data_IF_814114240048
#
_entry.id   IF_814114240048
#
_cell.length_a   1.000
_cell.length_b   1.000
_cell.length_c   1.000
_cell.angle_alpha   90.00
_cell.angle_beta   90.00
_cell.angle_gamma   90.00
#
_symmetry.space_group_name_H-M   'P 1'
#
loop_
_entity.id
_entity.type
_entity.pdbx_description
1 polymer ?
#
# COMPACT_ATOMS: atom_id res chain seq x y z
N UNK A 1 -45.77 93.23 31.63
CA UNK A 1 -45.69 92.16 32.13
C UNK A 1 -45.62 90.76 31.51
N UNK A 2 -44.92 90.57 31.59
CA UNK A 2 -44.87 89.08 31.17
C UNK A 2 -44.66 88.09 32.03
N UNK A 3 -45.42 86.61 32.15
CA UNK A 3 -44.92 85.35 32.48
C UNK A 3 -45.81 84.48 32.17
N UNK A 4 -45.20 83.13 31.24
CA UNK A 4 -44.75 82.07 30.89
C UNK A 4 -45.37 80.87 31.34
N UNK A 5 -46.04 80.16 30.73
CA UNK A 5 -46.28 78.24 30.92
C UNK A 5 -46.34 77.77 31.86
N UNK A 6 -46.73 76.87 31.90
CA UNK A 6 -46.86 75.10 31.11
C UNK A 6 -48.52 74.66 31.05
N UNK A 7 -48.26 74.52 29.55
CA UNK A 7 -49.42 73.28 28.92
C UNK A 7 -49.13 71.91 29.70
N UNK A 8 -50.22 71.33 29.80
CA UNK A 8 -50.61 69.77 30.09
C UNK A 8 -49.96 68.99 29.55
N UNK A 9 -48.92 67.89 30.00
CA UNK A 9 -48.26 66.79 29.77
C UNK A 9 -49.18 66.05 28.37
N UNK A 10 -48.03 65.57 27.45
CA UNK A 10 -48.72 64.45 26.33
C UNK A 10 -48.88 63.40 27.24
N UNK A 11 -49.87 62.64 27.16
CA UNK A 11 -50.18 61.70 28.05
C UNK A 11 -49.53 60.22 26.51
N UNK A 12 -49.12 59.36 26.90
CA UNK A 12 -48.81 58.43 25.36
C UNK A 12 -49.72 58.11 24.98
N UNK A 13 -50.02 58.12 23.57
CA UNK A 13 -50.81 57.50 22.95
C UNK A 13 -50.65 55.79 22.42
N UNK A 14 -51.71 55.26 22.46
CA UNK A 14 -51.97 53.60 22.90
C UNK A 14 -51.18 52.97 21.68
N UNK A 15 -50.96 51.38 21.68
CA UNK A 15 -50.04 50.63 21.06
C UNK A 15 -50.89 50.66 19.52
N UNK A 16 -50.42 50.79 18.60
CA UNK A 16 -51.03 50.15 17.05
C UNK A 16 -51.88 49.36 17.37
N UNK A 17 -53.03 48.95 16.58
CA UNK A 17 -53.64 47.93 16.24
C UNK A 17 -53.09 46.67 15.63
N UNK A 18 -53.01 45.74 15.76
CA UNK A 18 -52.07 44.58 15.42
C UNK A 18 -52.63 43.90 14.53
N UNK A 19 -51.86 43.75 12.92
CA UNK A 19 -52.36 43.17 11.86
C UNK A 19 -53.25 42.10 12.51
N UNK A 20 -53.69 41.61 11.82
CA UNK A 20 -54.50 40.09 11.86
C UNK A 20 -53.21 38.61 11.80
N UNK A 21 -52.24 38.86 10.68
CA UNK A 21 -51.42 38.42 10.86
C UNK A 21 -50.50 38.31 11.95
N UNK A 22 -49.87 39.16 12.69
CA UNK A 22 -49.55 39.32 13.84
C UNK A 22 -50.05 39.09 15.24
N UNK A 23 -51.53 38.93 15.22
CA UNK A 23 -52.43 38.29 15.93
C UNK A 23 -52.45 36.48 15.66
N UNK A 24 -52.82 36.17 14.59
CA UNK A 24 -52.57 34.58 14.48
C UNK A 24 -51.23 33.71 14.85
N UNK A 25 -49.97 34.75 14.34
CA UNK A 25 -48.53 34.49 14.73
C UNK A 25 -48.40 34.41 16.31
N UNK A 26 -49.41 35.12 17.13
CA UNK A 26 -49.16 35.13 18.21
C UNK A 26 -49.99 34.31 19.27
N UNK A 27 -51.05 34.00 18.45
CA UNK A 27 -51.98 32.72 19.09
C UNK A 27 -51.14 31.50 18.83
N UNK A 28 -50.74 31.26 17.77
CA UNK A 28 -49.93 29.90 17.49
C UNK A 28 -49.03 29.94 18.36
N UNK A 29 -47.46 30.90 18.67
CA UNK A 29 -46.85 30.85 19.63
C UNK A 29 -47.46 30.57 21.01
N UNK A 30 -48.76 30.71 20.99
CA UNK A 30 -49.21 30.59 22.42
C UNK A 30 -49.26 28.73 22.83
N UNK A 31 -50.05 28.71 21.40
CA UNK A 31 -50.11 27.06 21.47
C UNK A 31 -49.50 25.94 21.65
N UNK A 32 -48.33 26.57 20.46
CA UNK A 32 -47.38 25.58 19.86
C UNK A 32 -45.60 25.76 19.80
N UNK A 33 -45.23 26.96 20.40
CA UNK A 33 -44.10 28.00 20.55
C UNK A 33 -43.42 27.03 22.09
N UNK A 34 -44.16 26.70 22.65
CA UNK A 34 -42.77 26.17 23.84
C UNK A 34 -42.87 24.65 23.07
N UNK A 35 -43.38 23.62 22.69
CA UNK A 35 -43.45 22.40 21.64
C UNK A 35 -42.21 22.50 20.68
N UNK A 36 -42.34 23.61 19.56
CA UNK A 36 -41.72 23.82 18.52
C UNK A 36 -40.25 23.62 19.57
N UNK A 37 -40.04 25.01 20.02
CA UNK A 37 -38.41 25.10 20.81
C UNK A 37 -38.07 23.76 21.36
N UNK A 38 -38.89 22.62 22.07
CA UNK A 38 -38.44 22.05 22.42
C UNK A 38 -37.96 20.55 21.10
N UNK A 39 -38.72 20.85 20.07
CA UNK A 39 -38.66 20.10 18.71
C UNK A 39 -37.37 20.92 18.57
N UNK A 40 -36.83 22.14 18.06
CA UNK A 40 -35.55 22.76 17.69
C UNK A 40 -34.61 22.31 18.49
N UNK A 41 -34.37 22.47 19.75
CA UNK A 41 -33.63 21.95 20.76
C UNK A 41 -33.31 20.75 20.57
N UNK A 42 -33.75 20.18 20.18
CA UNK A 42 -33.45 18.06 20.33
C UNK A 42 -32.89 18.17 19.20
N UNK A 43 -33.48 18.69 17.83
CA UNK A 43 -32.94 18.80 16.78
C UNK A 43 -31.12 19.63 16.30
N UNK A 44 -31.17 20.29 17.31
CA UNK A 44 -29.51 20.85 17.49
C UNK A 44 -28.50 20.18 18.00
N UNK A 45 -29.39 19.51 19.05
CA UNK A 45 -28.63 18.87 20.32
C UNK A 45 -27.99 17.34 18.92
N UNK A 46 -29.17 17.04 18.36
CA UNK A 46 -29.04 15.81 17.44
C UNK A 46 -28.09 16.31 16.29
N UNK A 47 -28.14 17.53 15.54
CA UNK A 47 -27.07 17.91 14.26
C UNK A 47 -25.62 17.98 15.11
N UNK A 48 -25.87 18.65 16.74
CA UNK A 48 -24.22 18.40 17.18
C UNK A 48 -23.99 17.38 17.64
N UNK A 49 -24.25 16.31 17.63
CA UNK A 49 -23.88 14.96 18.17
C UNK A 49 -23.58 14.62 16.50
N UNK A 50 -23.99 14.45 15.71
CA UNK A 50 -24.06 14.11 14.36
C UNK A 50 -22.60 15.08 13.62
N UNK A 51 -22.46 16.12 13.93
CA UNK A 51 -21.68 17.05 13.81
C UNK A 51 -19.99 16.60 14.16
N UNK A 52 -20.12 16.57 15.87
CA UNK A 52 -19.24 15.68 16.33
C UNK A 52 -18.91 14.11 16.05
N UNK A 53 -19.82 13.34 15.66
CA UNK A 53 -19.46 11.94 15.58
C UNK A 53 -19.09 12.06 13.79
N UNK A 54 -19.11 12.83 13.46
CA UNK A 54 -18.79 12.94 11.87
C UNK A 54 -17.58 13.78 12.01
N UNK A 55 -17.11 14.66 12.89
CA UNK A 55 -15.62 15.09 13.19
C UNK A 55 -14.79 14.27 13.63
N UNK A 56 -15.48 13.56 14.36
CA UNK A 56 -14.42 12.31 14.75
C UNK A 56 -14.38 11.20 14.44
N UNK A 57 -15.06 10.97 13.36
CA UNK A 57 -14.77 10.01 12.18
C UNK A 57 -14.07 10.40 11.02
N UNK A 58 -14.00 11.54 10.91
CA UNK A 58 -12.81 11.99 10.17
C UNK A 58 -11.63 11.91 10.75
N UNK A 59 -11.30 12.27 11.74
CA UNK A 59 -10.61 12.50 12.87
C UNK A 59 -9.69 10.74 12.75
N UNK A 60 -10.45 9.82 13.04
CA UNK A 60 -9.92 8.57 12.94
C UNK A 60 -9.64 7.92 11.88
N UNK A 61 -9.29 8.51 10.86
CA UNK A 61 -9.00 8.38 9.21
C UNK A 61 -7.77 9.35 9.60
N UNK A 62 -7.65 10.23 9.58
CA UNK A 62 -6.25 10.87 9.74
C UNK A 62 -5.09 10.47 10.65
N UNK A 63 -5.93 10.27 12.11
CA UNK A 63 -5.30 9.76 12.70
C UNK A 63 -4.82 8.02 12.91
N UNK A 64 -5.19 7.41 11.57
CA UNK A 64 -4.47 6.00 11.16
C UNK A 64 -3.49 5.93 10.04
N UNK A 65 -3.77 6.72 9.20
CA UNK A 65 -3.06 7.40 8.33
C UNK A 65 -1.44 8.09 9.11
N UNK A 66 -1.74 8.58 10.42
CA UNK A 66 -0.75 9.10 11.03
C UNK A 66 0.23 7.81 12.21
N UNK A 67 -0.64 6.86 12.31
CA UNK A 67 -0.01 5.69 12.91
C UNK A 67 0.68 5.02 12.41
N UNK A 68 0.41 4.97 11.17
CA UNK A 68 1.16 4.05 9.99
C UNK A 68 2.54 4.72 9.65
N UNK A 69 2.40 6.14 10.03
CA UNK A 69 4.02 6.47 9.58
C UNK A 69 4.89 6.46 11.18
N UNK A 70 4.30 6.48 12.40
CA UNK A 70 4.80 6.21 13.31
C UNK A 70 5.42 5.67 13.64
N UNK A 71 4.56 4.24 12.96
CA UNK A 71 5.01 3.12 13.26
C UNK A 71 6.31 2.51 13.18
N UNK A 72 6.86 1.84 14.31
CA UNK A 72 8.39 1.69 14.31
C UNK A 72 8.99 0.54 14.47
N UNK A 73 7.79 -0.43 14.54
CA UNK A 73 8.22 -2.26 14.28
C UNK A 73 7.03 -2.79 12.86
N UNK A 74 7.39 -3.80 12.48
CA UNK A 74 6.70 -4.45 11.72
C UNK A 74 5.11 -5.00 12.28
N UNK A 75 5.62 -5.50 13.27
CA UNK A 75 4.20 -6.08 14.57
C UNK A 75 3.14 -5.08 14.78
N UNK A 76 3.53 -3.98 14.97
CA UNK A 76 2.72 -2.35 15.00
C UNK A 76 1.80 -2.36 13.87
N UNK A 77 2.11 -1.99 12.72
CA UNK A 77 1.88 -1.84 11.69
C UNK A 77 0.68 -3.17 11.47
N UNK A 78 1.37 -4.60 11.83
CA UNK A 78 0.58 -6.10 11.59
C UNK A 78 -0.80 -5.83 12.49
N UNK A 79 -0.37 -5.09 13.54
CA UNK A 79 -1.15 -5.29 14.45
C UNK A 79 -2.32 -3.89 14.12
N UNK A 80 -2.08 -3.09 13.87
CA UNK A 80 -3.04 -2.38 13.00
C UNK A 80 -3.99 -2.48 12.27
N UNK A 81 -3.40 -3.36 11.38
CA UNK A 81 -4.46 -3.82 10.38
C UNK A 81 -5.58 -5.09 10.59
N UNK A 82 -4.66 -5.90 11.95
CA UNK A 82 -5.91 -6.63 12.52
C UNK A 82 -6.49 -5.96 13.14
N UNK A 83 -6.62 -5.10 13.95
CA UNK A 83 -7.59 -4.52 14.82
C UNK A 83 -8.22 -3.96 13.80
N UNK A 84 -8.07 -2.96 13.18
CA UNK A 84 -9.02 -2.39 12.05
C UNK A 84 -8.78 -2.49 10.56
N UNK A 85 -9.77 -4.19 10.15
CA UNK A 85 -9.26 -4.55 8.49
C UNK A 85 -10.04 -3.35 8.18
N UNK A 86 -11.04 -2.53 8.34
CA UNK A 86 -12.03 -2.02 7.56
C UNK A 86 -11.78 -0.65 7.24
N UNK A 87 -10.30 0.04 7.61
CA UNK A 87 -9.36 0.73 7.51
C UNK A 87 -8.95 1.55 6.24
N UNK A 88 -8.96 2.22 5.35
CA UNK A 88 -8.48 2.20 4.37
C UNK A 88 -6.72 2.25 3.97
N UNK A 89 -6.36 2.37 5.55
CA UNK A 89 -4.98 2.21 5.50
C UNK A 89 -4.72 0.81 5.71
N UNK A 90 -5.53 -0.40 6.31
CA UNK A 90 -4.67 -1.90 6.86
C UNK A 90 -4.84 -3.13 5.46
N UNK A 91 -4.54 -2.05 4.27
CA UNK A 91 -4.19 -3.40 3.70
C UNK A 91 -2.78 -2.76 3.59
N UNK A 92 -2.38 -1.37 3.51
CA UNK A 92 -1.06 -0.95 3.37
C UNK A 92 -0.11 -1.17 4.38
N UNK A 93 -0.65 -1.44 5.58
CA UNK A 93 0.23 -1.40 7.06
C UNK A 93 0.31 -3.10 6.91
N UNK A 94 -0.63 -3.75 6.45
CA UNK A 94 -0.18 -5.67 6.32
C UNK A 94 0.73 -5.23 5.42
N UNK A 95 0.83 -4.85 4.09
CA UNK A 95 1.58 -5.28 3.42
C UNK A 95 3.23 -4.34 3.44
N UNK A 96 2.80 -3.34 3.93
CA UNK A 96 4.36 -3.04 5.00
C UNK A 96 4.84 -3.96 6.05
N UNK A 97 4.13 -4.37 6.80
CA UNK A 97 4.59 -4.89 7.60
C UNK A 97 5.48 -6.54 6.84
N UNK A 98 4.51 -6.97 5.86
CA UNK A 98 5.18 -8.04 5.08
C UNK A 98 6.30 -7.39 4.79
N UNK A 99 6.58 -6.67 4.00
CA UNK A 99 7.87 -6.47 3.22
C UNK A 99 9.11 -5.79 4.33
N UNK A 100 8.65 -5.51 5.95
CA UNK A 100 9.50 -4.98 6.83
C UNK A 100 10.04 -6.57 7.61
N UNK A 101 9.15 -7.19 7.63
CA UNK A 101 9.44 -8.79 7.98
C UNK A 101 10.48 -9.22 7.34
N UNK A 102 10.50 -9.17 5.97
CA UNK A 102 11.40 -9.42 4.88
C UNK A 102 12.94 -9.08 5.08
N UNK A 103 12.44 -7.49 5.23
CA UNK A 103 14.12 -6.83 5.49
C UNK A 103 14.41 -6.98 6.71
N UNK A 104 13.90 -7.78 7.77
CA UNK A 104 14.54 -8.22 9.02
C UNK A 104 15.08 -9.50 8.75
N UNK A 105 15.24 -10.18 7.72
CA UNK A 105 15.53 -11.58 7.79
C UNK A 105 14.17 -12.53 8.18
N UNK A 106 13.03 -12.09 8.69
CA UNK A 106 11.74 -13.22 9.38
C UNK A 106 10.75 -13.22 8.48
N UNK A 107 11.67 -14.01 7.30
CA UNK A 107 10.65 -14.43 6.29
C UNK A 107 9.33 -15.33 6.20
N UNK A 108 9.41 -16.32 8.06
CA UNK A 108 8.37 -16.96 7.99
C UNK A 108 6.95 -15.89 8.52
N UNK A 109 7.21 -14.75 9.25
CA UNK A 109 6.53 -13.70 9.67
C UNK A 109 6.36 -12.80 8.40
N UNK A 110 6.86 -12.65 7.41
CA UNK A 110 6.88 -11.87 6.03
C UNK A 110 5.44 -12.75 5.45
N UNK A 111 5.83 -14.29 5.39
CA UNK A 111 4.91 -15.12 4.57
C UNK A 111 3.81 -15.24 4.95
N UNK A 112 3.83 -15.00 6.15
CA UNK A 112 2.45 -15.24 7.01
C UNK A 112 1.85 -14.03 6.31
N UNK A 113 2.47 -12.60 6.95
CA UNK A 113 1.45 -11.27 6.59
C UNK A 113 1.22 -11.19 5.06
N UNK A 114 2.08 -11.10 4.28
CA UNK A 114 1.84 -11.56 2.71
C UNK A 114 0.71 -12.68 2.97
N UNK A 115 0.53 -13.24 3.13
CA UNK A 115 -0.99 -14.38 2.95
C UNK A 115 -2.15 -13.97 3.58
N UNK A 116 -2.07 -13.37 4.82
CA UNK A 116 -3.49 -12.72 5.39
C UNK A 116 -3.51 -11.45 4.60
N UNK A 117 -3.01 -10.31 4.40
CA UNK A 117 -3.23 -9.56 3.32
C UNK A 117 -3.49 -10.10 2.15
N UNK A 118 -3.22 -11.35 1.27
CA UNK A 118 -3.95 -11.75 0.20
C UNK A 118 -5.40 -12.47 0.29
N UNK A 119 -5.47 -12.90 1.54
CA UNK A 119 -6.92 -13.72 1.92
C UNK A 119 -7.89 -12.49 2.59
N UNK A 120 -7.56 -11.15 2.82
CA UNK A 120 -7.99 -10.14 2.97
C UNK A 120 -8.36 -9.24 2.15
N UNK A 121 -7.45 -8.94 0.96
CA UNK A 121 -6.92 -7.92 0.18
C UNK A 121 -7.29 -8.52 -1.14
N UNK A 122 -7.82 -9.25 -2.06
CA UNK A 122 -7.55 -10.45 -2.72
C UNK A 122 -7.58 -9.32 -4.05
N UNK A 123 -8.17 -8.17 -4.12
CA UNK A 123 -8.53 -7.22 -5.54
C UNK A 123 -7.56 -6.12 -5.18
N UNK A 124 -6.54 -5.87 -3.76
CA UNK A 124 -5.84 -4.52 -3.80
C UNK A 124 -4.63 -4.32 -4.91
N UNK A 125 -4.54 -3.15 -5.36
CA UNK A 125 -3.32 -2.88 -6.30
C UNK A 125 -2.17 -3.38 -5.65
N UNK A 126 -1.77 -4.08 -4.64
CA UNK A 126 -0.59 -4.17 -4.05
C UNK A 126 -0.92 -6.16 -3.74
N UNK A 127 -1.65 -6.66 -4.11
CA UNK A 127 -1.83 -7.97 -4.93
C UNK A 127 -0.77 -8.72 -5.49
N UNK A 128 -0.54 -8.44 -6.47
CA UNK A 128 0.57 -8.38 -7.21
C UNK A 128 2.09 -8.69 -6.45
N UNK A 129 1.83 -7.74 -5.49
CA UNK A 129 3.32 -7.54 -5.23
C UNK A 129 3.31 -8.43 -4.02
N UNK A 130 2.68 -8.66 -3.27
CA UNK A 130 2.35 -9.73 -2.18
C UNK A 130 2.51 -11.11 -2.60
N UNK A 131 1.71 -11.65 -4.36
CA UNK A 131 2.04 -12.73 -4.81
C UNK A 131 3.53 -12.71 -4.59
N UNK A 132 4.35 -12.06 -5.53
CA UNK A 132 6.01 -11.95 -5.91
C UNK A 132 6.84 -12.28 -4.37
N UNK A 133 6.26 -11.36 -3.57
CA UNK A 133 6.54 -11.44 -2.06
C UNK A 133 6.33 -12.65 -1.60
N UNK A 134 5.20 -13.90 -1.76
CA UNK A 134 5.30 -14.90 -1.21
C UNK A 134 6.49 -16.08 -1.57
N UNK A 135 6.60 -15.49 -3.02
CA UNK A 135 7.60 -16.39 -3.91
C UNK A 135 8.96 -15.97 -3.14
N UNK A 136 9.12 -14.95 -2.83
CA UNK A 136 10.74 -14.45 -2.28
C UNK A 136 10.76 -15.24 -0.72
N UNK A 137 9.62 -14.60 0.13
CA UNK A 137 9.91 -15.56 0.87
C UNK A 137 10.25 -17.02 1.02
N UNK A 138 9.26 -17.58 0.09
CA UNK A 138 9.67 -18.96 -0.05
C UNK A 138 11.07 -19.34 -0.65
N UNK A 139 12.01 -18.20 -1.33
CA UNK A 139 12.84 -18.66 -1.74
C UNK A 139 14.02 -18.55 -0.72
N UNK A 140 13.92 -17.11 0.03
CA UNK A 140 14.68 -16.93 1.38
C UNK A 140 14.53 -18.04 2.23
N UNK A 141 13.64 -18.95 2.48
CA UNK A 141 13.11 -20.03 3.05
C UNK A 141 14.12 -21.28 2.74
N UNK A 142 14.63 -20.84 1.61
CA UNK A 142 15.29 -22.60 0.82
C UNK A 142 14.22 -22.96 0.83
N UNK A 143 12.90 -23.16 0.42
CA UNK A 143 12.45 -23.58 -0.53
C UNK A 143 11.90 -23.45 -1.89
N UNK A 144 12.80 -24.04 -2.70
CA UNK A 144 13.17 -23.26 -4.01
C UNK A 144 12.64 -23.65 -4.81
N UNK A 145 11.93 -25.27 -4.51
CA UNK A 145 10.67 -26.01 -5.14
C UNK A 145 9.35 -25.09 -5.27
N UNK A 146 9.29 -25.08 -4.20
CA UNK A 146 7.61 -23.61 -3.94
C UNK A 146 7.86 -22.55 -4.54
N UNK A 147 9.11 -22.04 -4.10
CA UNK A 147 9.31 -20.80 -4.91
C UNK A 147 9.57 -20.50 -6.21
N UNK A 148 9.85 -21.48 -7.03
CA UNK A 148 10.09 -21.15 -8.49
C UNK A 148 8.29 -21.72 -8.89
N UNK A 149 7.62 -22.61 -8.66
CA UNK A 149 6.36 -22.70 -8.61
C UNK A 149 5.62 -21.57 -8.99
N UNK A 150 5.52 -20.75 -7.12
CA UNK A 150 5.07 -19.88 -6.94
C UNK A 150 5.42 -18.28 -8.13
N UNK A 151 6.53 -18.47 -8.75
CA UNK A 151 6.88 -17.52 -9.66
C UNK A 151 6.22 -18.03 -11.03
N UNK A 152 6.54 -19.05 -11.39
CA UNK A 152 6.07 -19.61 -12.28
C UNK A 152 4.58 -19.14 -12.63
N UNK A 153 3.46 -19.57 -11.45
CA UNK A 153 2.17 -19.09 -11.18
C UNK A 153 2.15 -17.86 -11.31
N UNK A 154 2.55 -16.61 -10.86
CA UNK A 154 2.18 -15.16 -10.84
C UNK A 154 2.44 -15.02 -12.44
N UNK A 155 3.84 -15.36 -13.23
CA UNK A 155 3.65 -14.97 -14.89
C UNK A 155 2.74 -15.37 -15.29
N UNK A 156 2.14 -16.49 -15.18
CA UNK A 156 1.19 -17.07 -15.91
C UNK A 156 -0.43 -16.79 -15.54
N UNK A 157 -0.51 -15.93 -14.16
CA UNK A 157 -1.01 -15.07 -13.69
C UNK A 157 -1.63 -13.66 -14.87
N UNK A 158 -0.47 -13.24 -14.50
CA UNK A 158 -0.30 -11.59 -14.76
C UNK A 158 1.05 -11.53 -15.94
N UNK A 159 0.44 -11.86 -17.08
CA UNK A 159 1.81 -11.56 -18.58
C UNK A 159 2.00 -10.03 -18.54
N UNK A 160 1.50 -9.08 -17.86
CA UNK A 160 1.61 -7.68 -18.27
C UNK A 160 2.17 -6.83 -17.65
N UNK A 161 2.39 -7.68 -16.17
CA UNK A 161 2.73 -7.18 -14.56
C UNK A 161 4.20 -7.02 -14.52
N UNK A 162 4.32 -5.32 -14.32
CA UNK A 162 5.58 -4.54 -14.16
C UNK A 162 6.79 -5.35 -13.18
N UNK A 163 5.92 -6.59 -12.74
CA UNK A 163 7.09 -7.58 -11.57
C UNK A 163 7.31 -8.81 -12.58
N UNK A 164 7.13 -9.16 -13.60
CA UNK A 164 7.19 -10.02 -14.52
C UNK A 164 8.86 -10.04 -14.15
N UNK A 165 9.47 -9.45 -14.48
CA UNK A 165 10.87 -9.62 -14.64
C UNK A 165 11.43 -9.69 -13.50
N UNK A 166 10.92 -9.54 -12.57
CA UNK A 166 11.33 -9.60 -10.75
C UNK A 166 10.88 -11.54 -10.60
N UNK A 167 10.10 -11.75 -11.03
CA UNK A 167 9.90 -13.28 -10.95
C UNK A 167 10.34 -13.98 -11.94
N UNK A 168 11.03 -14.13 -13.10
CA UNK A 168 11.43 -14.50 -13.92
C UNK A 168 12.95 -14.71 -13.26
N UNK A 169 13.35 -13.74 -13.06
CA UNK A 169 14.57 -13.91 -12.34
C UNK A 169 14.89 -14.86 -11.12
N UNK A 170 13.44 -14.75 -10.29
CA UNK A 170 13.58 -15.45 -8.81
C UNK A 170 13.25 -16.98 -9.11
N UNK A 171 12.13 -16.80 -10.41
CA UNK A 171 12.36 -18.74 -10.86
C UNK A 171 13.40 -19.40 -11.38
N UNK A 172 14.66 -18.66 -12.59
CA UNK A 172 15.60 -18.49 -12.61
C UNK A 172 16.91 -18.86 -11.43
N UNK A 173 16.73 -18.18 -10.54
CA UNK A 173 17.97 -18.21 -8.97
C UNK A 173 17.16 -19.49 -8.07
N UNK A 174 15.78 -19.55 -8.56
CA UNK A 174 15.41 -20.72 -7.62
C UNK A 174 16.11 -22.49 -8.36
N UNK A 175 15.45 -21.92 -9.72
CA UNK A 175 16.56 -23.48 -10.49
C UNK A 175 17.84 -23.58 -10.25
N UNK A 176 18.27 -22.32 -10.14
CA UNK A 176 20.25 -22.34 -9.83
C UNK A 176 20.48 -22.92 -8.59
N UNK A 177 19.67 -23.01 -7.51
CA UNK A 177 20.21 -23.62 -5.70
C UNK A 177 19.29 -25.00 -5.92
N UNK A 178 18.48 -25.00 -6.77
CA UNK A 178 17.75 -26.68 -7.19
C UNK A 178 19.39 -27.74 -8.27
N UNK A 179 20.35 -26.80 -8.65
CA UNK A 179 21.45 -27.39 -9.79
C UNK A 179 20.43 -27.16 -10.88
N UNK A 180 19.39 -27.23 -11.05
CA UNK A 180 18.74 -27.63 -12.59
C UNK A 180 19.36 -26.45 -13.37
N UNK A 181 20.35 -26.28 -13.63
CA UNK A 181 21.23 -25.49 -14.55
C UNK A 181 20.68 -25.00 -15.75
N UNK A 182 20.18 -26.28 -16.48
CA UNK A 182 19.52 -26.33 -18.20
C UNK A 182 17.71 -25.60 -17.61
N UNK A 183 16.83 -25.89 -16.76
CA UNK A 183 15.89 -25.20 -16.67
C UNK A 183 15.96 -23.59 -16.27
N UNK A 184 17.21 -23.02 -15.53
CA UNK A 184 17.65 -21.93 -14.84
C UNK A 184 18.04 -21.34 -16.43
N UNK A 185 18.96 -21.85 -17.21
CA UNK A 185 18.97 -20.93 -18.63
C UNK A 185 18.04 -20.78 -19.29
N UNK A 186 16.97 -21.97 -19.26
CA UNK A 186 15.53 -21.83 -20.48
C UNK A 186 14.94 -20.58 -19.70
N UNK A 187 15.03 -20.27 -18.20
CA UNK A 187 14.45 -18.95 -18.18
C UNK A 187 15.17 -18.11 -18.22
N UNK A 188 16.35 -17.75 -17.86
CA UNK A 188 16.87 -16.60 -18.64
C UNK A 188 17.02 -16.08 -20.39
N UNK A 189 17.06 -17.22 -20.80
CA UNK A 189 16.97 -17.10 -22.41
C UNK A 189 15.51 -16.50 -23.16
N UNK A 190 14.50 -17.38 -22.51
CA UNK A 190 12.55 -16.94 -22.58
C UNK A 190 12.48 -15.95 -21.94
N UNK A 191 13.19 -15.40 -21.03
CA UNK A 191 13.07 -13.53 -20.60
C UNK A 191 13.78 -12.75 -21.55
N UNK A 192 15.04 -13.06 -21.93
CA UNK A 192 15.49 -11.97 -22.86
C UNK A 192 15.14 -11.91 -24.09
N UNK A 193 14.46 -13.31 -25.00
CA UNK A 193 13.82 -13.39 -26.01
C UNK A 193 12.73 -12.59 -25.81
N UNK A 194 11.91 -12.82 -24.94
CA UNK A 194 10.82 -12.15 -24.53
C UNK A 194 10.76 -10.41 -24.08
N UNK A 195 11.53 -10.24 -23.68
CA UNK A 195 12.01 -9.42 -23.07
C UNK A 195 13.11 -7.82 -23.43
N UNK A 196 13.62 -8.14 -24.50
CA UNK A 196 14.98 -7.74 -24.95
C UNK A 196 15.40 -6.04 -24.85
N UNK A 197 14.16 -5.35 -24.54
CA UNK A 197 14.54 -3.72 -24.37
C UNK A 197 14.32 -3.84 -22.66
N UNK A 198 14.23 -4.37 -22.14
CA UNK A 198 14.22 -4.50 -20.50
C UNK A 198 15.12 -4.15 -19.39
N UNK A 199 15.11 -3.32 -18.72
CA UNK A 199 16.55 -2.99 -18.27
C UNK A 199 16.93 -4.37 -17.51
N UNK A 200 16.50 -5.69 -17.03
CA UNK A 200 16.62 -6.78 -16.00
C UNK A 200 17.32 -7.92 -17.23
N UNK A 201 17.82 -7.32 -18.53
CA UNK A 201 18.59 -7.92 -19.25
C UNK A 201 20.25 -8.71 -19.64
N UNK A 202 20.52 -7.22 -18.64
CA UNK A 202 21.80 -7.22 -18.22
C UNK A 202 22.15 -8.27 -16.99
N UNK A 203 20.91 -8.35 -16.14
CA UNK A 203 21.08 -9.75 -14.84
C UNK A 203 20.73 -10.80 -15.22
N UNK A 204 19.71 -10.89 -16.27
CA UNK A 204 19.51 -12.66 -17.12
C UNK A 204 20.77 -13.04 -17.59
N UNK A 205 21.53 -11.95 -18.48
CA UNK A 205 23.01 -12.50 -19.06
C UNK A 205 24.17 -12.54 -18.13
N UNK A 206 23.80 -12.04 -16.79
CA UNK A 206 24.88 -12.35 -15.80
C UNK A 206 24.55 -13.47 -15.08
N UNK A 207 23.53 -13.75 -15.19
CA UNK A 207 22.79 -15.29 -14.40
C UNK A 207 23.69 -16.63 -15.37
N UNK A 208 23.45 -16.30 -16.79
CA UNK A 208 23.75 -17.48 -17.64
C UNK A 208 25.26 -17.35 -17.98
N UNK A 209 25.52 -15.78 -17.95
CA UNK A 209 27.56 -16.56 -17.72
C UNK A 209 27.78 -16.99 -16.18
N UNK A 210 27.39 -17.16 -15.27
CA UNK A 210 27.17 -17.43 -14.03
C UNK A 210 27.64 -18.67 -14.25
N UNK A 211 26.17 -19.28 -14.76
CA UNK A 211 25.58 -20.82 -15.01
C UNK A 211 26.77 -21.90 -15.88
N UNK A 212 27.62 -20.62 -17.27
CA UNK A 212 28.20 -21.20 -18.22
C UNK A 212 29.69 -21.80 -17.12
N UNK A 213 30.30 -20.72 -16.24
CA UNK A 213 30.97 -20.92 -15.43
C UNK A 213 31.13 -21.80 -14.49
N UNK A 214 29.94 -22.11 -13.84
CA UNK A 214 29.85 -23.56 -12.82
C UNK A 214 29.48 -24.33 -13.77
N UNK A 215 29.38 -24.81 -15.01
CA UNK A 215 29.34 -26.02 -15.64
C UNK A 215 30.79 -26.30 -16.35
N UNK A 216 31.51 -25.17 -16.55
CA UNK A 216 32.63 -25.37 -17.04
C UNK A 216 33.94 -25.81 -15.83
N UNK A 217 33.55 -25.45 -14.47
CA UNK A 217 34.35 -26.13 -13.32
C UNK A 217 33.85 -27.50 -12.87
N UNK A 218 32.68 -27.65 -12.94
CA UNK A 218 31.93 -29.13 -13.04
C UNK A 218 32.74 -29.86 -14.27
N UNK A 219 32.99 -29.35 -15.33
CA UNK A 219 33.82 -30.34 -16.94
C UNK A 219 35.19 -30.33 -16.47
N UNK A 220 35.38 -29.64 -15.49
CA UNK A 220 37.29 -29.74 -15.87
C UNK A 220 37.62 -30.90 -15.24
N UNK A 221 38.91 -31.13 -15.68
CA UNK A 221 39.47 -32.32 -14.85
C UNK A 221 39.92 -31.56 -13.53
N UNK A 222 40.16 -32.74 -12.72
CA UNK A 222 40.49 -31.74 -11.06
C UNK A 222 41.94 -31.74 -11.66
N UNK A 223 42.38 -30.34 -10.93
CA UNK A 223 43.84 -29.85 -11.07
C UNK A 223 44.75 -30.99 -10.84
N UNK A 224 45.63 -31.33 -11.66
CA UNK A 224 46.72 -32.01 -11.32
C UNK A 224 47.86 -31.78 -10.35
N UNK A 225 47.73 -32.64 -9.40
CA UNK A 225 48.52 -32.27 -8.12
C UNK A 225 50.09 -32.23 -8.68
N UNK A 226 50.25 -30.83 -8.06
CA UNK A 226 52.04 -30.82 -8.56
C UNK A 226 52.54 -32.18 -7.98
N UNK A 227 52.58 -32.99 -8.85
CA UNK A 227 53.53 -34.21 -8.53
C UNK A 227 54.89 -34.02 -7.88
N UNK A 228 55.43 -34.05 -6.78
CA UNK A 228 56.69 -34.28 -6.45
C UNK A 228 58.03 -32.92 -7.24
N UNK A 229 57.48 -31.96 -6.24
CA UNK A 229 58.70 -30.96 -6.48
C UNK A 229 60.14 -32.39 -5.67
N UNK A 230 60.52 -33.23 -6.30
CA UNK A 230 61.82 -33.90 -5.93
C UNK A 230 62.90 -33.00 -5.02
N UNK A 231 63.18 -33.39 -4.04
CA UNK A 231 64.44 -32.68 -3.79
C UNK A 231 65.73 -32.67 -4.43
N UNK A 232 66.56 -31.56 -4.60
CA UNK A 232 67.82 -31.85 -4.92
C UNK A 232 68.21 -30.97 -4.06
N UNK A 233 68.52 -31.30 -2.60
CA UNK A 233 69.72 -30.49 -1.80
C UNK A 233 71.11 -30.72 -2.73
N UNK A 234 71.92 -30.03 -2.34
CA UNK A 234 73.28 -29.20 -2.11
C UNK A 234 73.78 -28.12 -2.73
N UNK A 235 74.50 -26.92 -2.08
CA UNK A 235 75.28 -27.10 -0.95
C UNK A 235 76.29 -25.58 -0.94
N UNK A 236 76.80 -25.80 0.53
CA UNK A 236 77.64 -24.25 0.34
C UNK A 236 77.05 -22.73 0.64
N UNK A 237 78.03 -22.09 1.96
CA UNK A 237 78.07 -21.42 2.52
C UNK A 237 78.76 -19.85 2.16
N UNK A 238 78.51 -19.21 2.48
CA UNK A 238 79.79 -17.61 2.94
C UNK A 238 78.76 -16.57 2.16
N UNK A 239 78.95 -15.16 2.23
CA UNK A 239 79.11 -14.46 3.62
C UNK A 239 78.84 -13.16 3.38
N UNK A 240 78.52 -11.98 4.53
CA UNK A 240 78.71 -10.78 5.06
C UNK A 240 77.70 -9.73 4.55
N UNK A 241 76.60 -9.42 5.06
CA UNK A 241 76.73 -7.80 5.03
C UNK A 241 75.05 -7.74 5.63
N UNK A 242 75.12 -7.32 7.05
CA UNK A 242 74.07 -6.01 7.51
C UNK A 242 74.34 -4.66 7.74
N UNK A 243 73.83 -3.85 8.33
CA UNK A 243 72.20 -3.98 8.65
C UNK A 243 71.58 -2.49 7.72
N UNK A 244 70.32 -2.45 8.33
CA UNK A 244 69.41 -1.34 8.31
C UNK A 244 68.12 -1.90 8.94
N UNK A 245 67.75 -1.28 9.82
CA UNK A 245 66.69 -1.20 10.63
C UNK A 245 65.50 -0.67 10.26
N UNK A 246 64.30 -1.28 10.36
CA UNK A 246 62.97 -0.60 10.62
C UNK A 246 61.72 -1.79 11.40
N UNK A 247 61.84 -1.69 11.90
CA UNK A 247 60.76 -2.84 13.12
C UNK A 247 59.32 -2.17 12.98
N UNK A 248 58.70 -2.62 12.62
CA UNK A 248 56.84 -2.18 12.95
C UNK A 248 55.98 -3.02 12.81
N UNK A 249 55.69 -3.87 14.24
CA UNK A 249 54.65 -4.79 14.11
C UNK A 249 53.61 -4.18 14.34
N UNK A 250 52.26 -4.25 13.43
CA UNK A 250 50.77 -4.10 13.72
C UNK A 250 50.68 -5.52 13.23
N UNK A 251 49.57 -6.11 14.48
CA UNK A 251 49.01 -7.42 14.33
C UNK A 251 47.85 -7.59 13.16
N UNK A 252 48.04 -8.77 12.65
CA UNK A 252 46.48 -9.08 12.10
C UNK A 252 45.21 -9.56 12.53
N UNK A 253 44.10 -9.23 12.08
CA UNK A 253 43.19 -9.37 12.28
C UNK A 253 41.81 -9.43 10.98
N UNK A 254 41.07 -10.39 10.80
CA UNK A 254 40.54 -10.47 9.31
C UNK A 254 39.56 -9.74 9.47
N UNK A 255 39.44 -8.67 8.87
CA UNK A 255 38.51 -7.77 8.50
C UNK A 255 37.14 -8.30 7.27
N UNK A 256 36.14 -8.76 7.29
CA UNK A 256 35.53 -9.49 6.65
C UNK A 256 35.06 -9.11 5.56
N UNK A 257 35.14 -8.69 4.43
CA UNK A 257 34.62 -8.37 3.30
C UNK A 257 33.03 -7.62 3.56
N UNK A 258 32.20 -6.67 3.31
CA UNK A 258 30.58 -6.26 3.33
C UNK A 258 30.08 -7.00 2.05
N UNK A 259 28.80 -7.73 2.57
CA UNK A 259 27.77 -8.06 1.34
C UNK A 259 27.03 -6.68 1.15
N UNK A 260 26.64 -6.45 -0.58
CA UNK A 260 26.05 -5.44 -0.95
C UNK A 260 25.22 -5.46 -0.57
N UNK A 261 24.35 -4.36 -0.15
CA UNK A 261 23.00 -3.70 0.09
C UNK A 261 21.96 -4.17 -1.18
N UNK A 262 21.08 -4.80 -0.67
CA UNK A 262 20.23 -4.54 -1.72
C UNK A 262 19.03 -3.43 -2.17
N UNK A 263 19.49 -2.42 -2.52
CA UNK A 263 19.00 -1.22 -2.49
C UNK A 263 17.64 -1.58 -3.15
N UNK A 264 16.62 -1.50 -2.35
CA UNK A 264 14.90 -1.38 -3.77
C UNK A 264 14.60 0.19 -3.52
N UNK A 265 14.76 0.90 -4.49
CA UNK A 265 14.32 1.77 -5.34
C UNK A 265 13.37 2.42 -4.74
N UNK A 266 13.41 3.25 -3.62
CA UNK A 266 12.28 4.39 -3.37
C UNK A 266 12.12 4.95 -4.99
N UNK A 267 11.19 5.18 -5.81
CA UNK A 267 10.55 6.21 -6.59
C UNK A 267 10.57 7.37 -5.73
N UNK A 268 11.66 7.91 -6.11
CA UNK A 268 11.64 9.75 -5.83
C UNK A 268 11.04 10.26 -6.99
N UNK A 269 9.77 10.67 -6.78
CA UNK A 269 9.05 11.75 -7.42
C UNK A 269 9.56 12.73 -7.39
N UNK A 270 10.39 13.81 -8.27
CA UNK A 270 10.81 14.88 -8.70
C UNK A 270 9.68 15.98 -9.18
N UNK A 271 9.64 16.77 -7.74
CA UNK A 271 8.37 17.87 -7.47
C UNK A 271 9.64 19.37 -7.98
N UNK A 272 9.63 19.62 -9.35
CA UNK A 272 9.97 20.92 -9.66
C UNK A 272 8.70 21.90 -9.04
N UNK A 273 9.64 23.19 -8.42
CA UNK A 273 9.22 24.14 -7.33
C UNK A 273 8.32 25.06 -8.52
N UNK A 274 7.13 25.63 -7.90
CA UNK A 274 6.31 26.58 -8.40
C UNK A 274 6.91 27.97 -6.99
N UNK A 275 7.20 28.73 -7.87
CA UNK A 275 7.65 29.84 -7.57
C UNK A 275 6.31 30.79 -6.90
N UNK A 276 6.71 31.39 -6.18
CA UNK A 276 5.32 32.39 -5.28
C UNK A 276 5.56 33.66 -6.30
N UNK A 277 4.37 34.41 -6.69
CA UNK A 277 3.86 35.44 -6.34
C UNK A 277 2.44 35.83 -6.20
N UNK A 278 2.51 36.61 -4.87
CA UNK A 278 1.39 37.24 -4.61
C UNK A 278 1.20 38.66 -5.96
N UNK A 279 0.28 38.97 -5.88
CA UNK A 279 -0.17 40.42 -5.86
C UNK A 279 -1.97 40.49 -6.85
N UNK A 280 -2.53 41.52 -6.21
CA UNK A 280 -3.64 42.51 -6.32
C UNK A 280 -4.91 41.60 -6.71
N UNK A 281 -5.93 42.06 -5.68
CA UNK A 281 -7.19 42.07 -5.60
C UNK A 281 -7.35 43.00 -6.66
N UNK A 282 -8.24 43.44 -7.61
CA UNK A 282 -9.03 44.33 -8.33
C UNK A 282 -10.53 43.60 -8.43
N UNK A 283 -11.13 44.25 -7.49
CA UNK A 283 -12.88 44.54 -7.86
C UNK A 283 -13.74 45.20 -8.99
N UNK A 284 -13.88 44.75 -9.79
CA UNK A 284 -15.03 45.42 -10.43
C UNK A 284 -16.64 44.65 -10.70
N UNK A 285 -17.23 45.35 -10.33
CA UNK A 285 -18.88 44.93 -10.71
C UNK A 285 -19.14 44.78 -12.17
N UNK A 286 -20.19 43.96 -12.27
CA UNK A 286 -20.93 44.33 -13.55
C UNK A 286 -21.92 43.33 -13.91
N UNK A 287 -22.92 43.82 -13.61
CA UNK A 287 -24.00 42.64 -13.67
C UNK A 287 -24.64 42.12 -15.42
N UNK A 288 -25.38 41.00 -15.15
CA UNK A 288 -25.57 40.01 -16.30
C UNK A 288 -26.63 40.24 -17.62
N UNK A 289 -26.17 40.02 -19.01
CA UNK A 289 -26.62 39.62 -19.87
C UNK A 289 -27.11 38.12 -20.29
N UNK A 290 -28.45 37.89 -20.42
CA UNK A 290 -28.94 37.04 -20.83
C UNK A 290 -29.04 36.44 -22.37
N UNK A 291 -28.51 35.06 -22.42
CA UNK A 291 -28.88 34.48 -23.88
C UNK A 291 -29.08 33.02 -23.85
N UNK A 292 -30.24 32.24 -23.93
CA UNK A 292 -30.91 31.08 -24.50
C UNK A 292 -29.97 30.29 -25.73
N UNK A 293 -30.32 29.15 -25.79
CA UNK A 293 -29.48 27.88 -26.55
C UNK A 293 -29.35 27.37 -27.74
N UNK A 294 -28.78 26.91 -28.63
CA UNK A 294 -29.22 26.23 -29.70
C UNK A 294 -28.50 24.93 -29.60
N UNK A 295 -29.87 23.87 -29.69
CA UNK A 295 -29.99 22.56 -30.08
C UNK A 295 -29.04 22.39 -31.09
N UNK A 296 -28.21 21.02 -31.13
CA UNK A 296 -28.37 20.17 -32.45
C UNK A 296 -28.64 18.61 -32.29
N UNK A 297 -29.60 18.29 -32.76
CA UNK A 297 -29.96 17.24 -33.33
C UNK A 297 -29.53 16.33 -34.07
N UNK A 298 -29.57 14.57 -33.49
CA UNK A 298 -29.34 13.98 -34.49
C UNK A 298 -29.54 12.14 -33.57
N UNK A 299 -30.75 11.73 -33.78
CA UNK A 299 -31.62 10.61 -34.66
C UNK A 299 -31.15 10.05 -35.47
N UNK A 300 -30.92 8.70 -34.67
CA UNK A 300 -30.93 7.26 -35.17
C UNK A 300 -30.49 6.16 -34.73
N UNK A 301 -31.10 4.96 -34.16
CA UNK A 301 -32.33 3.94 -34.57
C UNK A 301 -32.03 2.54 -34.32
N UNK A 302 -33.00 1.80 -33.49
CA UNK A 302 -33.26 0.80 -33.63
C UNK A 302 -32.33 -0.60 -33.01
N UNK A 303 -32.56 -1.28 -32.11
CA UNK A 303 -33.60 -2.51 -32.05
C UNK A 303 -33.22 -3.58 -31.28
N UNK A 304 -34.30 -4.10 -30.61
CA UNK A 304 -34.78 -5.02 -29.80
C UNK A 304 -33.78 -6.39 -29.47
N UNK A 305 -33.66 -6.71 -28.58
CA UNK A 305 -34.71 -7.96 -28.17
C UNK A 305 -34.93 -8.43 -26.59
N UNK A 306 -35.94 -8.83 -26.26
CA UNK A 306 -36.23 -9.28 -25.00
C UNK A 306 -36.32 -10.81 -24.75
N UNK A 307 -36.06 -11.50 -24.03
CA UNK A 307 -36.60 -12.32 -23.40
C UNK A 307 -35.51 -12.96 -22.05
N UNK A 308 -35.73 -13.40 -21.21
CA UNK A 308 -37.01 -14.18 -20.52
C UNK A 308 -36.66 -15.22 -19.36
N UNK A 309 -36.92 -14.47 -17.99
CA UNK A 309 -36.11 -15.23 -16.52
C UNK A 309 -37.58 -16.43 -16.57
N UNK A 310 -37.32 -17.32 -15.92
CA UNK A 310 -38.12 -18.06 -14.68
C UNK A 310 -37.47 -17.62 -13.81
N UNK A 311 -38.78 -17.95 -12.30
CA UNK A 311 -38.74 -17.88 -11.10
C UNK A 311 -38.30 -19.43 -10.51
N UNK A 312 -38.04 -19.42 -9.35
CA UNK A 312 -37.88 -20.59 -8.16
C UNK A 312 -38.91 -21.92 -7.68
N UNK A 313 -38.31 -22.60 -7.16
CA UNK A 313 -39.04 -23.46 -6.26
C UNK A 313 -38.35 -24.30 -5.97
N UNK A 314 -38.49 -25.36 -5.26
CA UNK A 314 -39.35 -26.09 -3.83
C UNK A 314 -38.48 -25.83 -2.96
N UNK A 315 -38.53 -26.12 -1.25
CA UNK A 315 -38.38 -26.67 -0.48
C UNK A 315 -39.29 -27.28 -0.07
N UNK A 316 -38.86 -28.73 0.68
CA UNK A 316 -39.94 -29.27 1.86
C UNK A 316 -39.48 -29.32 3.41
N UNK A 317 -39.82 -29.11 4.00
CA UNK A 317 -39.67 -29.71 5.40
C UNK A 317 -39.49 -31.30 5.63
N UNK A 318 -38.67 -30.97 6.74
CA UNK A 318 -39.80 -32.16 8.05
C UNK A 318 -38.56 -32.10 9.41
N UNK A 319 -38.82 -31.84 10.64
CA UNK A 319 -38.52 -32.20 12.10
C UNK A 319 -39.12 -32.91 12.27
N UNK A 320 -38.49 -33.74 13.40
CA UNK A 320 -38.85 -33.34 14.81
C UNK A 320 -37.41 -33.53 15.64
N UNK A 321 -36.89 -33.14 16.42
CA UNK A 321 -37.40 -32.52 18.27
C UNK A 321 -36.79 -34.40 18.94
N UNK A 322 -36.06 -33.45 20.47
CA UNK A 322 -36.27 -34.46 21.35
C UNK A 322 -34.96 -34.87 21.44
N UNK A 323 -33.40 -34.93 22.50
CA UNK A 323 -33.95 -34.69 23.84
C UNK A 323 -31.88 -33.95 24.54
N UNK A 324 -32.12 -33.02 24.95
CA UNK A 324 -31.57 -32.96 26.06
C UNK A 324 -31.85 -34.08 27.15
N UNK A 325 -31.00 -34.36 28.27
CA UNK A 325 -30.15 -33.68 29.16
C UNK A 325 -28.77 -34.48 29.66
N UNK A 326 -28.07 -33.05 30.62
CA UNK A 326 -27.32 -33.87 31.78
C UNK A 326 -26.09 -34.78 32.16
N UNK A 327 -25.07 -33.50 32.67
CA UNK A 327 -24.21 -33.81 33.55
C UNK A 327 -23.47 -35.20 33.58
N UNK A 328 -22.05 -35.05 33.87
CA UNK A 328 -21.21 -35.19 34.96
C UNK A 328 -19.68 -33.89 34.46
#
# INVERSE_FOLDING_TARGET
MAEQTPAPKDAPGAPAPQSPEAQQLSQWMADYGRPALIGLAIAVVALLGMSIWRNHQAARKSDAVQALFQARSPEELQQMAVVDPKASTAPLALASAAAEFFALNRYEDALNAYQQFLAAYPTHMLAEGAKVGIAACEEALENYGGASDAYAAFMAEHPDSALIAQAAMGKARCHEQLEEFDDARACYEDFIAAHPDSPWVSQAESGLLFLKKTERAKQAPPPATPAAAEKTADDATAETAAPAEEEVAVTAEPEAAPVEEAAVVAAESEAAPLEETAVEEKTTTDEPEKAEPKKKTSKKKSSSKKKSAPKPADLPEEVPAATEPAAE
#
